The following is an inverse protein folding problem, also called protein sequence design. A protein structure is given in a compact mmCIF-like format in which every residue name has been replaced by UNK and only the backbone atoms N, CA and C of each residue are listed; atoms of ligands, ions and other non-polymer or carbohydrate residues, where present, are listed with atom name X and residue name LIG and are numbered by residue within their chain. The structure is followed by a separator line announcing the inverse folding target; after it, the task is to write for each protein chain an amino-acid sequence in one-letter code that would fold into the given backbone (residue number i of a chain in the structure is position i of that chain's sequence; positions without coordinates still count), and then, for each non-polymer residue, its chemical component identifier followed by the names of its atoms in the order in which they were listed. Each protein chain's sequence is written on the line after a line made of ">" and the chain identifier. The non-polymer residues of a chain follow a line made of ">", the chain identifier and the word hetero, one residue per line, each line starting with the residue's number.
data_IF_495848389079
#
_entry.id   IF_495848389079
#
_cell.length_a   1.000
_cell.length_b   1.000
_cell.length_c   1.000
_cell.angle_alpha   90.00
_cell.angle_beta   90.00
_cell.angle_gamma   90.00
#
_symmetry.space_group_name_H-M   'P 1'
#
loop_
_entity.id
_entity.type
_entity.pdbx_description
1 polymer ?
#
# COMPACT_ATOMS: atom_id res chain seq x y z
N UNK A 1 -44.73 -5.91 -29.06
CA UNK A 1 -43.78 -4.86 -28.04
C UNK A 1 -43.11 -5.82 -26.84
N UNK A 2 -41.35 -6.29 -27.54
CA UNK A 2 -41.05 -7.03 -26.54
C UNK A 2 -40.01 -6.42 -25.63
N UNK A 3 -40.33 -6.78 -24.20
CA UNK A 3 -40.44 -6.02 -23.23
C UNK A 3 -38.54 -6.01 -22.52
N UNK A 4 -37.98 -5.49 -22.90
CA UNK A 4 -36.20 -5.65 -23.21
C UNK A 4 -36.08 -5.09 -21.50
N UNK A 5 -36.11 -6.54 -21.08
CA UNK A 5 -35.15 -6.24 -19.52
C UNK A 5 -33.70 -6.37 -19.50
N UNK A 6 -32.76 -5.20 -18.72
CA UNK A 6 -31.56 -5.05 -18.72
C UNK A 6 -30.77 -5.98 -18.45
N UNK A 7 -30.02 -6.64 -19.61
CA UNK A 7 -28.87 -7.76 -19.28
C UNK A 7 -27.85 -7.75 -18.69
N UNK A 8 -27.81 -8.56 -17.66
CA UNK A 8 -26.86 -8.62 -16.20
C UNK A 8 -25.24 -8.99 -17.13
N UNK A 9 -24.40 -7.89 -16.99
CA UNK A 9 -22.79 -8.25 -17.99
C UNK A 9 -22.06 -8.87 -16.51
N UNK A 10 -21.33 -9.47 -16.76
CA UNK A 10 -20.33 -9.98 -15.48
C UNK A 10 -19.04 -8.95 -16.02
N UNK A 11 -18.56 -8.87 -15.50
CA UNK A 11 -17.14 -7.79 -15.16
C UNK A 11 -16.28 -8.52 -14.25
N UNK A 12 -15.13 -8.67 -14.93
CA UNK A 12 -13.76 -9.08 -14.00
C UNK A 12 -13.51 -7.91 -12.75
N UNK A 13 -13.87 -8.61 -11.57
CA UNK A 13 -12.84 -7.56 -10.59
C UNK A 13 -11.57 -6.89 -10.53
N UNK A 14 -10.90 -7.67 -11.27
CA UNK A 14 -9.37 -7.58 -11.36
C UNK A 14 -8.72 -6.47 -12.25
N UNK A 15 -9.33 -6.84 -13.24
CA UNK A 15 -8.75 -5.77 -14.37
C UNK A 15 -10.46 -5.09 -15.35
N UNK A 16 -11.21 -4.78 -14.69
CA UNK A 16 -12.65 -4.39 -14.59
C UNK A 16 -12.95 -4.55 -16.24
N UNK A 17 -12.43 -5.54 -17.15
CA UNK A 17 -12.83 -5.59 -18.16
C UNK A 17 -14.35 -6.89 -17.74
N UNK A 18 -14.96 -6.98 -19.12
CA UNK A 18 -15.60 -8.59 -19.42
C UNK A 18 -14.44 -9.75 -19.53
N UNK A 19 -15.09 -11.12 -19.18
CA UNK A 19 -14.45 -12.46 -18.74
C UNK A 19 -13.23 -12.29 -20.03
N UNK A 20 -14.24 -12.14 -20.82
CA UNK A 20 -13.39 -12.54 -22.31
C UNK A 20 -12.39 -11.75 -22.87
N UNK A 21 -12.32 -10.83 -22.44
CA UNK A 21 -10.96 -9.64 -23.09
C UNK A 21 -9.82 -9.79 -21.76
N UNK A 22 -10.20 -10.60 -20.88
CA UNK A 22 -9.11 -10.43 -19.50
C UNK A 22 -7.74 -11.39 -20.21
N UNK A 23 -7.46 -12.06 -21.77
CA UNK A 23 -6.14 -12.61 -21.79
C UNK A 23 -4.86 -11.19 -22.47
N UNK A 24 -6.08 -10.07 -22.79
CA UNK A 24 -5.41 -8.81 -23.30
C UNK A 24 -4.73 -8.41 -22.23
N UNK A 25 -5.10 -8.85 -20.83
CA UNK A 25 -4.60 -8.13 -19.81
C UNK A 25 -2.91 -8.45 -19.19
N UNK A 26 -2.61 -7.26 -18.54
CA UNK A 26 -1.20 -7.85 -18.07
C UNK A 26 -1.34 -8.91 -16.70
N UNK A 27 -2.63 -8.81 -15.92
CA UNK A 27 -3.05 -9.98 -14.91
C UNK A 27 -3.89 -11.45 -15.53
N UNK A 28 -3.30 -11.86 -16.68
CA UNK A 28 -4.53 -12.43 -16.98
C UNK A 28 -4.41 -13.68 -15.91
N UNK A 29 -3.30 -14.48 -15.22
CA UNK A 29 -3.52 -15.75 -14.01
C UNK A 29 -4.12 -15.65 -13.47
N UNK A 30 -4.12 -14.02 -12.87
CA UNK A 30 -5.00 -13.61 -11.44
C UNK A 30 -6.76 -13.52 -12.02
N UNK A 31 -6.89 -12.87 -13.30
CA UNK A 31 -7.93 -12.84 -13.61
C UNK A 31 -8.92 -14.72 -13.83
N UNK A 32 -7.97 -15.23 -14.34
CA UNK A 32 -8.39 -17.02 -14.46
C UNK A 32 -8.42 -17.57 -13.27
N UNK A 33 -8.01 -17.41 -12.36
CA UNK A 33 -8.21 -17.98 -11.32
C UNK A 33 -9.26 -17.06 -10.18
N UNK A 34 -9.69 -15.87 -10.61
CA UNK A 34 -10.78 -15.42 -10.33
C UNK A 34 -12.30 -15.61 -10.72
N UNK A 35 -12.40 -15.78 -12.11
CA UNK A 35 -13.05 -16.40 -13.13
C UNK A 35 -13.47 -17.49 -12.61
N UNK A 36 -12.91 -18.68 -12.57
CA UNK A 36 -12.95 -20.32 -12.15
C UNK A 36 -13.64 -20.50 -10.66
N UNK A 37 -13.24 -19.39 -9.82
CA UNK A 37 -13.84 -19.33 -8.43
C UNK A 37 -15.18 -18.64 -8.35
N UNK A 38 -15.55 -17.86 -9.68
CA UNK A 38 -16.84 -16.77 -9.51
C UNK A 38 -17.52 -17.11 -10.80
N UNK A 39 -17.49 -17.93 -11.93
CA UNK A 39 -17.97 -18.67 -12.73
C UNK A 39 -17.17 -19.87 -13.50
N UNK A 40 -17.30 -20.63 -12.95
CA UNK A 40 -16.50 -22.56 -13.67
C UNK A 40 -17.05 -22.40 -14.87
N UNK A 41 -18.59 -22.14 -15.19
CA UNK A 41 -19.68 -22.05 -16.32
C UNK A 41 -18.56 -21.49 -17.92
N UNK A 42 -18.36 -20.34 -17.11
CA UNK A 42 -17.69 -19.44 -18.04
C UNK A 42 -16.53 -19.48 -18.73
N UNK A 43 -15.97 -19.79 -17.27
CA UNK A 43 -14.18 -20.56 -17.31
C UNK A 43 -14.16 -21.56 -18.38
N UNK A 44 -15.05 -22.21 -18.04
CA UNK A 44 -14.81 -23.81 -19.23
C UNK A 44 -15.18 -23.36 -20.63
N UNK A 45 -15.96 -22.33 -20.74
CA UNK A 45 -16.76 -21.88 -22.07
C UNK A 45 -15.37 -21.18 -22.74
N UNK A 46 -14.67 -20.32 -21.77
CA UNK A 46 -13.58 -19.62 -22.66
C UNK A 46 -12.13 -20.24 -22.76
N UNK A 47 -11.91 -21.30 -21.68
CA UNK A 47 -10.75 -21.67 -21.19
C UNK A 47 -10.70 -22.72 -21.41
N UNK A 48 -11.89 -23.66 -22.82
CA UNK A 48 -11.63 -24.86 -22.31
C UNK A 48 -10.44 -25.31 -23.83
N UNK A 49 -9.94 -26.32 -23.67
CA UNK A 49 -8.68 -27.03 -24.53
C UNK A 49 -9.37 -26.89 -26.20
N UNK A 50 -10.50 -26.83 -26.52
CA UNK A 50 -10.72 -26.21 -27.30
C UNK A 50 -11.07 -25.31 -28.54
N UNK A 51 -10.99 -24.41 -27.34
CA UNK A 51 -11.11 -22.29 -27.77
C UNK A 51 -9.64 -22.34 -27.57
N UNK A 52 -8.49 -22.88 -26.60
CA UNK A 52 -7.46 -22.88 -26.28
C UNK A 52 -6.77 -23.18 -27.27
N UNK A 53 -6.78 -24.26 -28.26
CA UNK A 53 -5.87 -24.97 -29.54
C UNK A 53 -6.28 -24.21 -31.06
N UNK A 54 -7.61 -23.40 -30.83
CA UNK A 54 -8.11 -22.56 -31.87
C UNK A 54 -7.45 -20.95 -31.87
N UNK A 55 -7.20 -20.92 -30.82
CA UNK A 55 -6.33 -19.65 -30.73
C UNK A 55 -4.98 -19.25 -30.74
N UNK A 56 -4.18 -20.61 -30.46
CA UNK A 56 -2.73 -21.29 -30.52
C UNK A 56 -2.60 -21.51 -31.86
N UNK A 57 -3.27 -21.92 -32.43
CA UNK A 57 -3.38 -22.62 -33.83
C UNK A 57 -3.39 -20.88 -34.47
N UNK A 58 -3.65 -19.62 -34.49
CA UNK A 58 -3.47 -19.01 -35.33
C UNK A 58 -2.33 -17.98 -34.80
N UNK A 59 -1.76 -18.49 -33.66
CA UNK A 59 -0.62 -17.76 -33.38
C UNK A 59 0.54 -18.71 -33.37
N UNK A 60 1.58 -18.53 -34.42
CA UNK A 60 3.09 -18.98 -34.50
C UNK A 60 3.45 -19.84 -33.42
N UNK A 61 4.07 -21.07 -33.26
CA UNK A 61 4.77 -21.55 -32.28
C UNK A 61 6.00 -21.04 -31.58
N UNK A 62 6.68 -20.07 -32.65
CA UNK A 62 7.74 -19.33 -32.22
C UNK A 62 7.70 -17.86 -31.60
N UNK A 63 6.31 -17.42 -31.79
CA UNK A 63 5.74 -15.99 -31.10
C UNK A 63 5.13 -16.53 -29.18
N UNK A 64 4.74 -17.90 -29.27
CA UNK A 64 4.26 -18.17 -28.14
C UNK A 64 5.43 -18.36 -27.14
N UNK A 65 6.92 -18.96 -27.28
CA UNK A 65 8.22 -19.30 -26.71
C UNK A 65 8.41 -17.51 -26.57
N UNK A 66 8.33 -16.82 -27.04
CA UNK A 66 9.06 -15.60 -26.90
C UNK A 66 7.74 -14.74 -25.91
N UNK A 67 6.49 -15.08 -25.99
CA UNK A 67 5.76 -14.53 -25.07
C UNK A 67 6.00 -14.80 -23.78
N UNK A 68 6.02 -16.07 -23.61
CA UNK A 68 5.84 -17.16 -22.29
C UNK A 68 7.61 -16.39 -21.99
N UNK A 69 8.23 -16.76 -22.31
CA UNK A 69 9.44 -16.01 -21.68
C UNK A 69 9.79 -14.60 -21.27
N UNK A 70 9.33 -13.67 -22.24
CA UNK A 70 8.93 -12.35 -21.24
C UNK A 70 7.64 -12.22 -20.53
N UNK A 71 6.87 -12.74 -19.89
CA UNK A 71 5.85 -12.94 -18.96
C UNK A 71 6.05 -13.72 -17.74
N UNK A 72 6.95 -14.57 -17.98
CA UNK A 72 8.17 -15.06 -17.02
C UNK A 72 9.11 -14.33 -16.53
N UNK A 73 9.63 -13.41 -17.36
CA UNK A 73 10.63 -12.45 -17.17
C UNK A 73 9.60 -11.22 -16.26
N UNK A 74 8.90 -10.96 -16.88
CA UNK A 74 8.04 -9.85 -16.20
C UNK A 74 7.40 -10.34 -14.57
N UNK A 75 6.81 -11.53 -14.46
CA UNK A 75 6.15 -12.11 -13.39
C UNK A 75 7.20 -11.96 -12.54
N UNK A 76 8.59 -12.33 -13.09
CA UNK A 76 9.51 -12.46 -11.70
C UNK A 76 9.83 -11.60 -10.96
N UNK A 77 10.27 -10.41 -12.14
CA UNK A 77 10.02 -8.97 -11.46
C UNK A 77 9.28 -8.26 -10.46
N UNK A 78 8.09 -8.13 -11.02
CA UNK A 78 6.60 -8.32 -10.24
C UNK A 78 6.95 -9.17 -8.50
N UNK A 79 7.18 -10.11 -8.62
CA UNK A 79 7.25 -11.13 -7.41
C UNK A 79 8.40 -10.41 -6.68
N UNK A 80 9.60 -10.26 -7.10
CA UNK A 80 10.47 -9.43 -6.81
C UNK A 80 10.57 -8.16 -6.11
N UNK A 81 9.45 -7.32 -7.11
CA UNK A 81 9.05 -6.03 -6.34
C UNK A 81 8.34 -5.91 -5.39
N UNK A 82 7.27 -7.24 -5.34
CA UNK A 82 6.31 -7.06 -4.09
C UNK A 82 7.10 -7.75 -3.11
N UNK A 83 7.73 -8.78 -2.85
CA UNK A 83 8.64 -9.01 -2.00
C UNK A 83 9.33 -7.80 -1.17
N UNK A 84 9.91 -6.99 -1.94
CA UNK A 84 10.68 -5.84 -1.53
C UNK A 84 10.23 -4.79 -0.82
N UNK A 85 8.94 -4.67 -1.23
CA UNK A 85 7.89 -3.85 -0.80
C UNK A 85 7.46 -3.93 0.46
N UNK A 86 6.61 -5.36 0.58
CA UNK A 86 6.30 -6.21 1.95
C UNK A 86 7.69 -6.00 2.77
N UNK A 87 8.82 -6.40 2.57
CA UNK A 87 9.83 -6.61 3.14
C UNK A 87 10.14 -4.86 3.88
N UNK A 88 9.65 -3.92 3.07
CA UNK A 88 10.17 -2.53 3.38
C UNK A 88 8.79 -2.35 4.10
N UNK A 89 7.66 -2.20 4.35
CA UNK A 89 6.33 -2.46 4.84
C UNK A 89 6.40 -3.19 6.23
N UNK A 90 6.98 -4.18 6.20
CA UNK A 90 7.94 -5.09 7.56
C UNK A 90 9.13 -4.53 8.45
N UNK A 91 10.20 -4.04 7.53
CA UNK A 91 10.80 -2.57 7.86
C UNK A 91 10.97 -1.02 8.65
N UNK A 92 9.49 -0.64 8.54
CA UNK A 92 8.58 0.55 8.50
C UNK A 92 8.60 1.21 10.23
N UNK A 93 9.19 2.44 10.07
CA UNK A 93 9.51 2.37 11.83
C UNK A 93 8.52 3.94 11.56
N UNK A 94 7.71 3.72 12.69
CA UNK A 94 6.81 5.22 13.01
C UNK A 94 7.46 6.13 13.75
N UNK A 95 8.04 7.31 13.69
CA UNK A 95 8.59 8.31 14.54
C UNK A 95 7.35 9.05 14.67
N UNK A 96 7.46 9.27 16.27
CA UNK A 96 6.45 10.56 16.61
C UNK A 96 7.49 10.98 17.34
N UNK A 97 7.93 12.38 16.82
CA UNK A 97 8.39 13.51 17.52
C UNK A 97 7.83 14.92 18.00
N UNK A 98 8.07 15.01 19.08
CA UNK A 98 7.56 16.25 20.03
C UNK A 98 8.83 17.62 19.76
N UNK A 99 8.16 18.54 18.84
CA UNK A 99 8.57 19.97 18.78
C UNK A 99 8.19 20.75 19.51
N UNK A 100 8.97 21.97 19.84
CA UNK A 100 8.68 22.85 20.93
C UNK A 100 8.53 24.15 19.94
N UNK A 101 7.17 24.79 19.51
CA UNK A 101 6.81 25.78 18.83
C UNK A 101 7.05 27.18 19.80
N UNK A 102 6.82 27.18 20.91
CA UNK A 102 6.32 28.66 22.01
C UNK A 102 6.37 28.02 23.20
N UNK A 103 7.95 27.80 23.71
CA UNK A 103 8.10 27.13 25.56
C UNK A 103 6.98 26.33 26.28
N UNK A 104 5.74 26.88 26.23
CA UNK A 104 4.59 25.96 26.74
C UNK A 104 3.49 25.27 25.84
N UNK A 105 4.21 25.78 24.24
CA UNK A 105 2.97 24.86 23.45
C UNK A 105 3.89 24.24 22.06
N UNK A 106 3.57 22.84 22.75
CA UNK A 106 4.43 21.49 21.90
C UNK A 106 3.04 20.82 20.93
N UNK A 107 4.08 20.42 19.89
CA UNK A 107 3.55 19.79 18.57
C UNK A 107 4.12 18.85 18.05
N UNK A 108 3.18 17.83 18.00
CA UNK A 108 3.44 16.31 17.87
C UNK A 108 3.59 16.37 16.03
N UNK A 109 5.07 15.91 15.63
CA UNK A 109 5.28 15.39 14.36
C UNK A 109 4.93 13.91 14.17
N UNK A 110 4.31 13.55 13.35
CA UNK A 110 3.99 11.90 13.14
C UNK A 110 4.73 11.32 11.74
N UNK A 111 5.73 10.92 11.31
CA UNK A 111 6.23 10.34 10.27
C UNK A 111 6.43 8.74 10.18
N UNK A 112 6.35 8.55 8.99
CA UNK A 112 6.17 7.06 8.33
C UNK A 112 4.87 6.65 8.29
N UNK A 113 4.00 7.09 8.15
CA UNK A 113 2.53 7.25 8.19
C UNK A 113 2.42 6.13 6.28
N UNK A 114 2.97 7.19 5.95
CA UNK A 114 2.95 6.95 3.93
C UNK A 114 3.42 5.55 3.67
N UNK A 115 4.62 4.96 4.60
CA UNK A 115 4.95 3.19 3.86
C UNK A 115 3.91 2.21 4.14
N UNK A 116 3.01 2.58 4.74
CA UNK A 116 1.58 1.59 5.58
C UNK A 116 0.18 1.68 4.65
N UNK A 117 0.71 2.76 3.34
CA UNK A 117 -1.03 3.11 2.11
C UNK A 117 -1.85 3.68 2.59
N UNK A 118 -1.57 4.18 4.34
CA UNK A 118 -2.91 4.79 4.92
C UNK A 118 -2.81 5.91 4.29
N UNK A 119 -4.44 6.35 4.25
CA UNK A 119 -4.87 7.59 3.75
C UNK A 119 -4.70 8.68 4.59
N UNK A 120 -3.59 9.68 4.70
CA UNK A 120 -3.11 10.39 5.54
C UNK A 120 -4.59 11.17 5.53
N UNK A 121 -5.44 11.83 4.48
CA UNK A 121 -6.57 12.40 5.04
C UNK A 121 -7.57 11.93 5.93
N UNK A 122 -7.95 10.62 6.06
CA UNK A 122 -8.65 10.03 6.77
C UNK A 122 -7.97 9.99 7.76
N UNK A 123 -6.67 10.00 8.31
CA UNK A 123 -6.08 9.83 9.90
C UNK A 123 -5.87 11.09 10.23
N UNK A 124 -6.17 11.88 9.57
CA UNK A 124 -5.82 13.17 9.92
C UNK A 124 -7.59 14.01 10.40
N UNK A 125 -8.52 13.43 9.89
CA UNK A 125 -9.83 13.70 10.46
C UNK A 125 -9.99 12.94 11.92
N UNK A 126 -9.54 11.18 11.84
CA UNK A 126 -9.62 10.20 12.75
C UNK A 126 -9.10 11.03 13.88
N UNK A 127 -7.95 11.77 13.75
CA UNK A 127 -6.92 12.52 15.20
C UNK A 127 -7.82 13.73 15.47
N UNK A 128 -8.07 14.47 14.18
CA UNK A 128 -8.94 15.99 15.10
C UNK A 128 -10.18 15.35 15.90
N UNK A 129 -10.80 14.55 15.27
CA UNK A 129 -12.09 14.43 16.31
C UNK A 129 -11.78 13.60 17.38
N UNK A 130 -10.66 12.55 17.64
CA UNK A 130 -10.03 12.07 19.06
C UNK A 130 -9.60 13.04 20.24
N UNK A 131 -8.63 14.03 19.14
CA UNK A 131 -8.15 15.19 19.99
C UNK A 131 -8.93 16.19 20.39
N UNK A 132 -9.79 16.53 19.32
CA UNK A 132 -10.30 17.91 19.73
C UNK A 132 -9.25 19.10 18.97
N UNK A 133 -8.10 18.80 18.35
CA UNK A 133 -7.03 19.53 18.16
C UNK A 133 -6.83 19.82 16.45
N UNK A 134 -6.24 20.62 16.16
CA UNK A 134 -5.66 21.16 14.50
C UNK A 134 -5.04 20.27 14.51
N UNK A 135 -5.33 19.38 12.97
CA UNK A 135 -4.19 18.22 12.68
C UNK A 135 -4.16 18.74 10.75
N UNK A 136 -3.01 18.47 10.57
CA UNK A 136 -2.52 19.63 9.31
C UNK A 136 -1.63 18.38 8.85
N UNK A 137 -1.67 18.52 7.45
CA UNK A 137 -0.32 17.25 6.72
C UNK A 137 0.41 18.01 6.04
N UNK A 138 1.88 18.36 6.64
CA UNK A 138 2.92 18.94 5.96
C UNK A 138 4.14 18.10 5.36
N UNK A 139 4.44 18.64 4.34
CA UNK A 139 5.79 17.84 3.60
C UNK A 139 7.10 18.16 4.26
N UNK A 140 7.38 17.31 4.46
CA UNK A 140 9.03 17.21 5.03
C UNK A 140 10.03 17.89 4.10
N UNK A 141 11.47 18.26 4.38
CA UNK A 141 12.27 18.53 3.44
C UNK A 141 12.77 17.29 2.68
N UNK A 142 12.60 15.86 2.95
CA UNK A 142 12.84 15.02 2.18
C UNK A 142 11.41 14.72 1.28
N UNK A 143 10.28 15.28 1.32
CA UNK A 143 9.18 15.56 0.26
C UNK A 143 8.22 14.31 0.19
N UNK A 144 8.23 13.55 2.18
CA UNK A 144 7.87 12.65 2.29
C UNK A 144 6.28 13.29 3.35
N UNK A 145 5.46 13.04 3.33
CA UNK A 145 4.15 13.86 3.94
C UNK A 145 3.93 13.27 5.18
N UNK A 146 4.28 14.41 6.63
CA UNK A 146 4.15 14.38 7.75
C UNK A 146 2.89 14.95 8.55
N UNK A 147 2.24 14.04 9.53
CA UNK A 147 0.98 14.73 10.34
C UNK A 147 1.36 15.70 11.58
N UNK A 148 0.99 17.11 11.54
CA UNK A 148 1.33 17.59 12.26
C UNK A 148 -0.22 17.72 13.45
N UNK A 149 0.07 17.51 14.57
CA UNK A 149 -0.99 17.69 15.71
C UNK A 149 -0.80 18.99 16.40
N UNK A 150 -1.06 19.78 16.98
CA UNK A 150 -1.71 20.86 17.71
C UNK A 150 -1.93 19.98 19.74
N UNK A 151 -0.43 20.22 20.09
CA UNK A 151 -1.06 19.75 21.54
C UNK A 151 0.20 19.11 21.69
N UNK A 152 0.21 18.54 23.11
CA UNK A 152 1.02 17.66 23.66
C UNK A 152 0.25 16.24 23.93
N UNK A 153 0.04 15.41 22.94
CA UNK A 153 -1.20 14.30 22.84
C UNK A 153 -0.08 13.04 22.46
N UNK A 154 0.77 13.21 23.31
CA UNK A 154 2.42 12.41 22.83
C UNK A 154 2.11 10.83 22.82
N UNK A 155 1.26 10.40 23.79
CA UNK A 155 1.09 9.45 25.11
C UNK A 155 -0.21 8.55 24.50
N UNK A 156 -0.79 9.62 24.13
CA UNK A 156 -2.45 9.18 23.23
C UNK A 156 -2.15 8.88 21.67
N UNK A 157 -1.25 9.57 21.33
CA UNK A 157 -0.90 9.56 20.01
C UNK A 157 -0.14 7.83 19.68
N UNK A 158 0.54 7.85 20.54
CA UNK A 158 1.31 6.21 20.66
C UNK A 158 -0.01 5.25 20.29
N UNK A 159 -1.09 5.08 21.32
CA UNK A 159 -2.22 4.42 22.01
C UNK A 159 -3.30 4.02 20.61
N UNK A 160 -3.46 5.24 19.85
CA UNK A 160 -4.06 5.37 18.39
C UNK A 160 -3.50 4.76 17.35
N UNK A 161 -2.22 5.04 17.53
CA UNK A 161 -1.23 4.41 16.09
C UNK A 161 -1.27 2.98 16.34
N UNK A 162 -0.95 2.28 17.80
CA UNK A 162 -1.24 1.15 17.99
C UNK A 162 -2.30 0.70 17.96
N UNK A 163 -3.45 0.99 17.88
CA UNK A 163 -5.02 0.79 17.66
C UNK A 163 -4.99 0.47 15.92
N UNK A 164 -4.66 1.21 15.38
CA UNK A 164 -4.40 1.49 13.66
C UNK A 164 -3.68 -0.08 13.09
N UNK A 165 -2.47 0.54 13.80
CA UNK A 165 -1.48 -0.60 13.38
C UNK A 165 -2.21 -2.21 13.72
N UNK A 166 -2.70 -2.54 14.55
CA UNK A 166 -3.53 -3.78 14.49
C UNK A 166 -4.42 -3.98 14.10
N UNK A 167 -5.13 -3.40 13.69
CA UNK A 167 -6.57 -3.20 12.72
C UNK A 167 -6.09 -3.68 11.49
N UNK A 168 -4.61 -3.23 10.80
CA UNK A 168 -3.74 -3.54 9.58
C UNK A 168 -3.21 -4.30 9.69
N UNK A 169 -2.86 -5.46 10.42
CA UNK A 169 -2.16 -6.41 10.78
C UNK A 169 -0.70 -6.21 11.15
N UNK A 170 -0.88 -5.42 11.29
CA UNK A 170 1.43 -5.15 11.49
C UNK A 170 1.68 -4.79 13.09
N UNK A 171 2.15 -5.91 12.84
CA UNK A 171 2.23 -6.09 14.49
C UNK A 171 4.07 -5.91 14.69
N UNK A 172 4.99 -5.86 14.26
CA UNK A 172 6.42 -5.51 14.26
C UNK A 172 6.67 -4.05 13.79
N UNK A 173 5.57 -2.88 13.82
CA UNK A 173 6.11 -1.52 13.68
C UNK A 173 6.62 -0.78 15.17
N UNK A 174 8.26 -0.37 14.62
CA UNK A 174 9.07 -0.30 15.87
C UNK A 174 8.60 1.43 15.92
N UNK A 175 7.80 1.59 16.80
CA UNK A 175 7.41 2.97 17.37
C UNK A 175 8.47 4.01 18.17
N UNK A 176 8.97 5.14 17.78
CA UNK A 176 10.10 5.20 18.51
C UNK A 176 9.53 6.98 18.76
N UNK A 177 9.60 7.32 20.03
CA UNK A 177 9.24 8.55 20.88
C UNK A 177 10.38 9.33 20.83
N UNK A 178 10.38 10.29 20.09
CA UNK A 178 11.71 11.27 20.16
C UNK A 178 11.46 12.55 21.00
N UNK A 179 11.59 12.84 22.22
CA UNK A 179 11.43 14.09 22.73
C UNK A 179 12.33 15.14 22.80
N UNK A 180 12.75 16.03 21.94
CA UNK A 180 13.86 17.31 22.37
C UNK A 180 13.50 17.83 23.58
N UNK A 181 14.44 16.68 24.43
CA UNK A 181 14.68 16.91 26.38
C UNK A 181 15.78 17.95 25.31
N UNK A 182 15.15 19.91 25.91
CA UNK A 182 16.48 20.73 26.20
C UNK A 182 18.08 20.63 25.57
N UNK A 183 18.49 21.58 24.84
CA UNK A 183 19.88 21.85 24.72
C UNK A 183 20.37 21.71 26.15
N UNK A 184 21.69 20.53 26.30
CA UNK A 184 22.90 20.84 27.48
C UNK A 184 23.45 21.14 26.50
N UNK A 185 24.07 22.42 26.10
CA UNK A 185 25.51 22.62 25.74
C UNK A 185 26.81 22.21 26.06
N UNK A 186 27.70 21.56 25.20
CA UNK A 186 29.03 21.04 26.15
C UNK A 186 29.31 20.07 26.81
N UNK A 187 29.84 18.64 26.32
CA UNK A 187 31.29 18.34 26.72
C UNK A 187 31.56 17.54 25.43
N UNK A 188 32.09 17.68 24.43
CA UNK A 188 33.96 17.97 24.29
C UNK A 188 34.23 16.78 24.33
N UNK A 189 34.97 16.64 22.88
CA UNK A 189 35.99 16.04 22.65
C UNK A 189 36.19 14.39 23.62
N UNK A 190 36.83 13.56 22.58
CA UNK A 190 37.82 12.41 22.40
C UNK A 190 37.89 11.44 21.33
N UNK A 191 38.70 12.39 20.69
CA UNK A 191 39.39 11.24 19.38
C UNK A 191 40.87 11.67 20.14
N UNK A 192 41.46 11.02 20.35
CA UNK A 192 42.89 10.76 20.26
C UNK A 192 43.58 9.82 19.84
N UNK A 193 44.01 10.08 18.67
CA UNK A 193 45.43 9.23 17.89
C UNK A 193 46.45 8.92 18.93
N UNK A 194 46.73 8.39 19.63
CA UNK A 194 48.44 8.27 18.74
C UNK A 194 48.63 6.81 19.30
#
# INVERSE_FOLDING_TARGET
>A
MAEVAPKSVLYCKICSWPPEYCEFGSSFKRCQAWLQENNEDLYNQLYSNANLSNQLSSLSIEKEAKLSADLEKKQAKEEAKAEKELAKKLMSKITIKRIERNKRKHIISISGMEVLEMDLKKICKTFANKFATGSTVQKNAEGKNDILIQGDVSDEAKEIIEKLLTEQGLKDVKIEQVDDKKIKKKQAAQTQTK
#
